data_IF_921320389375
#
_entry.id   IF_921320389375
#
_cell.length_a   1.000
_cell.length_b   1.000
_cell.length_c   1.000
_cell.angle_alpha   90.00
_cell.angle_beta   90.00
_cell.angle_gamma   90.00
#
_symmetry.space_group_name_H-M   'P 1'
#
loop_
_entity.id
_entity.type
_entity.pdbx_description
1 polymer ?
#
# COMPACT_ATOMS: atom_id res chain seq x y z
N UNK A 1 -17.22 4.76 -21.09
CA UNK A 1 -15.88 5.31 -20.67
C UNK A 1 -15.58 6.04 -19.26
N UNK A 2 -16.34 5.64 -18.38
CA UNK A 2 -16.17 6.32 -16.79
C UNK A 2 -15.53 5.05 -16.43
N UNK A 3 -16.21 3.98 -16.81
CA UNK A 3 -14.87 2.51 -16.19
C UNK A 3 -13.41 2.90 -16.26
N UNK A 4 -12.99 2.91 -17.12
CA UNK A 4 -11.58 3.07 -18.41
C UNK A 4 -11.12 4.24 -17.01
N UNK A 5 -11.82 5.95 -17.00
CA UNK A 5 -11.26 6.28 -15.91
C UNK A 5 -10.67 6.46 -14.93
N UNK A 6 -11.77 5.39 -14.02
CA UNK A 6 -11.80 5.03 -13.09
C UNK A 6 -10.66 4.03 -12.30
N UNK A 7 -10.38 3.50 -13.38
CA UNK A 7 -8.63 2.44 -13.55
C UNK A 7 -8.00 3.37 -13.84
N UNK A 8 -7.80 4.22 -14.76
CA UNK A 8 -6.80 4.95 -14.54
C UNK A 8 -6.13 5.77 -13.44
N UNK A 9 -7.44 6.23 -13.25
CA UNK A 9 -6.68 7.12 -11.93
C UNK A 9 -6.81 6.10 -11.03
N UNK A 10 -6.62 5.24 -10.29
CA UNK A 10 -6.28 4.50 -9.15
C UNK A 10 -5.48 4.05 -9.53
N UNK A 11 -4.53 3.65 -10.77
CA UNK A 11 -3.57 2.74 -10.97
C UNK A 11 -2.02 4.14 -11.35
N UNK A 12 -2.76 5.51 -11.66
CA UNK A 12 -2.07 7.11 -11.78
C UNK A 12 -1.55 7.03 -10.40
N UNK A 13 -2.58 6.73 -9.28
CA UNK A 13 -2.45 7.49 -7.79
C UNK A 13 -1.53 6.07 -7.35
N UNK A 14 -1.81 4.89 -7.76
CA UNK A 14 -1.20 4.04 -6.99
C UNK A 14 0.35 3.82 -7.34
N UNK A 15 0.77 3.96 -8.84
CA UNK A 15 1.81 4.57 -9.13
C UNK A 15 2.67 5.36 -8.71
N UNK A 16 1.92 6.60 -8.42
CA UNK A 16 2.73 7.93 -7.65
C UNK A 16 3.13 7.83 -6.27
N UNK A 17 1.74 6.73 -5.49
CA UNK A 17 2.33 6.36 -3.83
C UNK A 17 3.97 5.57 -4.47
N UNK A 18 3.95 4.49 -5.21
CA UNK A 18 4.77 3.66 -5.59
C UNK A 18 6.13 4.40 -5.63
N UNK A 19 6.21 5.07 -6.61
CA UNK A 19 6.99 6.27 -7.15
C UNK A 19 7.53 7.48 -6.17
N UNK A 20 6.46 7.83 -5.30
CA UNK A 20 7.59 8.61 -4.15
C UNK A 20 7.80 7.90 -2.69
N UNK A 21 7.69 6.38 -2.65
CA UNK A 21 7.80 5.80 -1.75
C UNK A 21 9.27 5.26 -2.17
N UNK A 22 9.21 4.58 -3.20
CA UNK A 22 11.34 3.95 -3.99
C UNK A 22 11.83 5.69 -3.79
N UNK A 23 11.89 6.37 -4.53
CA UNK A 23 12.44 7.74 -4.67
C UNK A 23 12.82 8.23 -3.96
N UNK A 24 11.67 9.12 -2.78
CA UNK A 24 11.87 10.05 -1.49
C UNK A 24 11.65 9.27 -0.36
N UNK A 25 11.28 8.03 0.08
CA UNK A 25 10.92 7.22 1.00
C UNK A 25 9.52 8.16 2.01
N UNK A 26 9.14 9.06 1.46
CA UNK A 26 8.05 10.11 1.92
C UNK A 26 6.89 10.03 1.30
N UNK A 27 6.07 9.97 1.41
CA UNK A 27 4.81 9.74 0.58
C UNK A 27 4.25 10.95 1.58
N UNK A 28 4.13 12.14 0.48
CA UNK A 28 3.51 13.16 0.85
C UNK A 28 1.39 13.41 1.51
N UNK A 29 1.21 14.09 2.33
CA UNK A 29 -0.18 13.51 2.62
C UNK A 29 -0.92 13.95 2.15
N UNK A 30 -0.81 14.87 0.93
CA UNK A 30 -1.94 15.54 -0.16
C UNK A 30 -1.76 14.03 -0.50
N UNK A 31 -1.07 13.22 -1.48
CA UNK A 31 -1.47 12.43 -1.99
C UNK A 31 -2.25 11.12 -1.93
N UNK A 32 -2.39 11.43 -0.24
CA UNK A 32 -3.18 10.03 0.45
C UNK A 32 -4.71 10.43 0.55
N UNK A 33 -4.74 12.05 0.63
CA UNK A 33 -5.90 12.82 0.73
C UNK A 33 -6.12 12.77 -0.71
N UNK A 34 -5.71 12.99 -1.54
CA UNK A 34 -6.08 13.20 -3.00
C UNK A 34 -6.93 11.23 -3.31
N UNK A 35 -6.02 10.66 -2.73
CA UNK A 35 -6.42 9.35 -3.34
C UNK A 35 -7.27 8.77 -2.61
N UNK A 36 -8.01 9.60 -1.11
CA UNK A 36 -8.90 9.09 -0.56
C UNK A 36 -10.41 9.64 -1.18
N UNK A 37 -10.05 10.92 -1.61
CA UNK A 37 -11.07 11.97 -1.57
C UNK A 37 -11.30 11.10 -3.17
N UNK A 38 -10.51 10.61 -4.28
CA UNK A 38 -10.94 10.10 -5.31
C UNK A 38 -11.53 8.81 -5.32
N UNK A 39 -11.36 7.79 -4.38
CA UNK A 39 -11.73 6.47 -4.05
C UNK A 39 -13.18 6.62 -3.28
N UNK A 40 -13.66 7.61 -2.73
CA UNK A 40 -15.04 8.40 -1.75
C UNK A 40 -15.69 8.91 -2.89
N UNK A 41 -15.26 9.76 -3.80
CA UNK A 41 -16.02 10.22 -5.09
C UNK A 41 -16.58 8.79 -6.08
N UNK A 42 -15.79 7.51 -6.31
CA UNK A 42 -15.83 7.00 -7.09
C UNK A 42 -16.81 6.15 -6.66
N UNK A 43 -17.10 5.73 -5.55
CA UNK A 43 -18.32 4.86 -4.55
C UNK A 43 -19.16 5.37 -4.28
N UNK A 44 -19.23 7.22 -5.04
CA UNK A 44 -20.56 7.96 -4.35
C UNK A 44 -21.26 7.66 -5.39
N UNK A 45 -20.28 7.50 -7.02
CA UNK A 45 -20.63 8.13 -8.40
C UNK A 45 -20.84 6.55 -8.67
N UNK A 46 -21.24 5.61 -7.74
CA UNK A 46 -21.13 3.69 -8.32
C UNK A 46 -20.09 3.52 -9.79
N UNK A 47 -18.98 3.77 -9.76
CA UNK A 47 -17.29 4.11 -10.52
C UNK A 47 -16.44 3.25 -10.22
N UNK A 48 -16.31 3.07 -8.58
CA UNK A 48 -15.52 2.38 -7.91
C UNK A 48 -14.56 0.78 -8.94
N UNK A 49 -13.55 1.08 -9.47
CA UNK A 49 -12.68 0.40 -10.14
C UNK A 49 -12.99 -1.01 -9.59
N UNK A 50 -13.01 -1.33 -8.31
CA UNK A 50 -13.29 -2.58 -7.36
C UNK A 50 -14.83 -3.09 -7.01
N UNK A 51 -15.37 -2.22 -7.62
CA UNK A 51 -17.36 -2.66 -7.33
C UNK A 51 -17.61 -2.21 -6.03
N UNK A 52 -16.93 -1.34 -5.05
CA UNK A 52 -16.60 -1.22 -4.03
C UNK A 52 -18.26 0.43 -3.33
N UNK A 53 -19.07 0.03 -2.30
CA UNK A 53 -19.67 0.76 -2.09
C UNK A 53 -19.52 1.82 -1.37
N UNK A 54 -20.37 3.35 -1.33
CA UNK A 54 -19.12 3.78 -0.27
C UNK A 54 -19.86 3.46 1.41
N UNK A 55 -20.26 2.39 2.27
CA UNK A 55 -20.06 2.08 3.26
C UNK A 55 -18.97 0.86 3.29
N UNK A 56 -18.81 0.24 2.05
CA UNK A 56 -17.72 -0.52 2.18
C UNK A 56 -16.27 -0.23 1.58
N UNK A 57 -16.25 1.19 1.64
CA UNK A 57 -15.10 2.05 1.40
C UNK A 57 -14.77 2.95 2.10
N UNK A 58 -15.79 3.47 3.66
CA UNK A 58 -15.98 3.46 4.29
C UNK A 58 -15.50 2.36 5.36
N UNK A 59 -15.62 1.47 5.38
CA UNK A 59 -15.50 0.51 6.73
C UNK A 59 -13.68 -0.18 6.16
N UNK A 60 -13.69 -0.15 4.97
CA UNK A 60 -12.11 -0.48 4.46
C UNK A 60 -11.42 0.41 4.96
N UNK A 61 -11.81 1.73 5.01
CA UNK A 61 -10.60 2.86 5.14
C UNK A 61 -10.44 2.81 6.70
N UNK A 62 -11.58 2.59 7.33
CA UNK A 62 -11.48 2.04 8.96
C UNK A 62 -10.71 1.21 9.46
N UNK A 63 -11.00 0.14 8.77
CA UNK A 63 -10.50 -1.22 9.14
C UNK A 63 -9.27 -1.39 8.70
N UNK A 64 -8.39 -0.47 7.68
CA UNK A 64 -7.08 -0.40 7.32
C UNK A 64 -6.44 0.47 7.96
N UNK A 65 -6.70 1.65 8.36
CA UNK A 65 -6.39 2.22 9.40
C UNK A 65 -6.28 2.08 10.74
N UNK A 66 -6.93 0.91 11.60
CA UNK A 66 -6.62 0.34 12.72
C UNK A 66 -6.16 -0.71 12.60
N UNK A 67 -6.05 -1.54 11.37
CA UNK A 67 -5.46 -2.82 11.61
C UNK A 67 -3.84 -2.70 11.55
N UNK A 68 -3.30 -1.49 11.12
CA UNK A 68 -1.77 -1.01 10.92
C UNK A 68 -1.83 -0.38 12.16
N UNK A 69 -2.11 0.35 12.99
CA UNK A 69 -2.18 1.25 13.61
C UNK A 69 -1.24 0.83 14.89
N UNK A 70 -1.60 -0.65 15.68
CA UNK A 70 -0.50 -1.22 16.37
C UNK A 70 1.18 -1.50 15.85
N UNK A 71 1.08 -1.42 14.91
CA UNK A 71 2.26 -1.64 14.16
C UNK A 71 3.47 -0.06 14.50
N UNK A 72 2.50 0.65 13.65
CA UNK A 72 2.83 2.18 14.05
C UNK A 72 3.03 2.23 15.28
N UNK A 73 2.72 2.14 16.29
CA UNK A 73 2.52 2.73 17.53
C UNK A 73 4.06 1.67 18.52
N UNK A 74 3.88 0.11 17.70
CA UNK A 74 4.92 -0.42 18.06
C UNK A 74 6.14 -0.06 17.16
N UNK A 75 6.36 0.89 16.58
CA UNK A 75 7.87 1.64 15.68
C UNK A 75 7.99 0.63 14.62
N UNK A 76 7.40 -1.16 14.01
CA UNK A 76 7.79 -1.23 12.88
C UNK A 76 7.26 -0.79 12.01
N UNK A 77 6.52 0.15 11.51
CA UNK A 77 5.70 0.34 10.33
C UNK A 77 5.96 1.91 10.42
N UNK A 78 5.72 2.81 9.22
CA UNK A 78 5.68 4.29 9.03
C UNK A 78 4.20 4.44 9.08
N UNK A 79 4.11 5.78 9.28
CA UNK A 79 2.66 6.35 9.55
C UNK A 79 2.26 6.54 8.41
N UNK A 80 3.14 6.73 6.81
CA UNK A 80 2.59 7.26 5.79
C UNK A 80 2.29 5.48 5.51
N UNK A 81 2.65 4.60 5.53
CA UNK A 81 1.98 2.85 5.42
C UNK A 81 0.76 2.63 5.91
N UNK A 82 0.75 3.09 7.37
CA UNK A 82 -0.72 3.09 7.93
C UNK A 82 -2.33 3.83 6.86
N UNK A 83 -1.49 4.96 6.35
CA UNK A 83 -2.33 6.22 5.78
C UNK A 83 -2.36 5.70 4.26
N UNK A 84 -1.53 4.98 3.83
CA UNK A 84 -1.59 4.33 2.34
C UNK A 84 -2.74 2.80 2.33
N UNK A 85 -2.51 2.18 3.11
CA UNK A 85 -3.12 1.33 3.78
C UNK A 85 -5.21 1.42 3.80
N UNK A 86 -5.19 2.84 4.80
CA UNK A 86 -6.29 3.12 4.83
C UNK A 86 -7.05 3.33 3.33
N UNK A 87 -6.33 4.39 2.79
CA UNK A 87 -6.71 4.75 1.62
C UNK A 87 -6.63 3.38 0.52
N UNK A 88 -6.36 2.45 0.25
CA UNK A 88 -6.21 0.48 -0.58
C UNK A 88 -7.43 0.84 0.55
N UNK A 89 -7.75 0.52 1.54
CA UNK A 89 -9.13 -0.05 1.96
C UNK A 89 -10.09 0.85 1.70
N UNK A 90 -10.16 2.25 0.94
CA UNK A 90 -11.80 2.73 0.28
C UNK A 90 -11.07 2.42 -0.81
N UNK A 91 -10.65 2.19 -1.85
CA UNK A 91 -10.38 1.28 -3.20
C UNK A 91 -10.74 -0.02 -3.11
N UNK A 92 -10.25 -0.60 -2.67
CA UNK A 92 -10.29 -2.03 -2.84
C UNK A 92 -11.72 -3.04 -1.62
N UNK A 93 -11.86 -2.24 -0.63
CA UNK A 93 -12.39 -3.15 0.69
C UNK A 93 -11.81 -3.61 1.76
N UNK A 94 -12.53 -4.06 2.26
CA UNK A 94 -12.03 -4.88 3.28
C UNK A 94 -11.21 -6.59 3.01
N UNK A 95 -12.02 -6.69 2.14
CA UNK A 95 -11.49 -8.52 1.59
C UNK A 95 -10.38 -8.16 1.24
N UNK A 96 -9.89 -7.46 0.34
CA UNK A 96 -8.38 -7.17 -0.43
C UNK A 96 -7.30 -6.10 0.13
N UNK A 97 -7.72 -6.28 1.78
CA UNK A 97 -6.62 -5.55 2.64
C UNK A 97 -5.48 -7.22 3.39
N UNK A 98 -6.52 -7.81 3.68
CA UNK A 98 -5.51 -9.03 4.01
C UNK A 98 -4.78 -9.78 3.13
N UNK A 99 -5.54 -9.71 1.73
CA UNK A 99 -4.15 -10.66 0.68
C UNK A 99 -3.46 -9.48 0.03
N UNK A 100 -3.28 -8.50 -0.02
CA UNK A 100 -2.75 -6.89 -0.18
C UNK A 100 -1.50 -6.83 0.36
N UNK A 101 -1.96 -6.72 2.46
CA UNK A 101 -0.93 -6.96 3.53
C UNK A 101 0.32 -8.08 3.67
N UNK A 102 -0.16 -9.41 3.15
CA UNK A 102 0.26 -10.87 3.09
C UNK A 102 1.23 -10.89 2.05
N UNK A 103 0.92 -10.17 0.44
CA UNK A 103 1.83 -10.50 -0.18
C UNK A 103 2.43 -9.14 0.01
N UNK A 104 2.39 -7.89 0.07
CA UNK A 104 3.53 -6.98 0.86
C UNK A 104 4.52 -7.09 1.69
N UNK A 105 3.74 -8.18 2.60
CA UNK A 105 5.06 -8.51 3.81
C UNK A 105 6.03 -9.23 2.95
N UNK A 106 5.43 -10.22 2.39
CA UNK A 106 6.66 -11.41 1.50
C UNK A 106 7.26 -10.73 0.96
N UNK A 107 7.11 -10.05 0.06
CA UNK A 107 8.03 -8.91 -0.91
C UNK A 107 9.03 -8.12 0.41
N UNK A 108 8.44 -7.59 1.24
CA UNK A 108 9.06 -6.82 2.21
C UNK A 108 10.29 -6.94 2.61
N UNK A 109 9.32 -8.58 3.15
CA UNK A 109 10.63 -9.57 4.16
C UNK A 109 11.86 -10.10 3.31
N UNK A 110 11.55 -10.65 1.38
CA UNK A 110 12.24 -10.95 0.81
C UNK A 110 13.00 -10.07 0.31
N UNK A 111 13.04 -8.49 0.32
CA UNK A 111 13.40 -7.54 -0.08
C UNK A 111 14.72 -7.02 0.93
N UNK A 112 14.10 -7.32 2.50
CA UNK A 112 15.13 -6.99 3.48
C UNK A 112 15.91 -8.41 3.73
N UNK A 113 16.11 -9.55 3.89
CA UNK A 113 16.54 -10.41 3.40
C UNK A 113 17.73 -10.49 2.33
N UNK A 114 17.53 -10.10 1.00
CA UNK A 114 18.17 -9.96 -0.18
C UNK A 114 19.18 -8.86 0.35
N UNK A 115 18.71 -7.42 1.14
CA UNK A 115 19.59 -6.57 1.86
C UNK A 115 20.88 -7.14 2.82
N UNK A 116 20.20 -8.17 3.65
CA UNK A 116 21.24 -8.70 4.65
C UNK A 116 22.43 -9.12 4.08
N UNK A 117 21.57 -10.61 3.14
CA UNK A 117 22.84 -11.41 2.42
C UNK A 117 23.99 -10.15 1.62
N UNK A 118 23.67 -9.46 0.71
CA UNK A 118 24.56 -8.39 0.06
C UNK A 118 25.01 -7.47 0.99
N UNK A 119 24.33 -7.22 1.97
CA UNK A 119 25.27 -5.98 2.94
C UNK A 119 26.29 -6.93 4.05
N UNK A 120 26.37 -8.37 3.99
CA UNK A 120 27.02 -9.23 5.20
C UNK A 120 26.28 -8.52 6.44
N UNK A 121 25.60 -8.17 7.09
CA UNK A 121 25.34 -7.83 8.20
C UNK A 121 24.67 -8.76 9.00
N UNK A 122 25.55 -8.79 10.06
CA UNK A 122 25.27 -10.03 11.24
C UNK A 122 23.88 -9.55 12.06
N UNK A 123 22.85 -10.56 12.16
CA UNK A 123 21.48 -10.31 12.37
C UNK A 123 21.80 -9.73 13.89
N UNK A 124 22.85 -10.22 15.03
CA UNK A 124 23.08 -9.64 15.84
C UNK A 124 23.45 -8.57 16.75
N UNK A 125 23.57 -7.69 15.30
CA UNK A 125 24.09 -6.20 15.24
C UNK A 125 22.70 -5.36 14.87
N UNK A 126 21.66 -5.80 14.75
CA UNK A 126 20.24 -5.26 14.16
C UNK A 126 19.67 -5.02 15.68
N UNK A 127 19.21 -6.58 16.38
CA UNK A 127 19.15 -6.69 17.50
C UNK A 127 19.93 -5.85 18.67
N UNK A 128 20.80 -5.73 18.46
CA UNK A 128 22.22 -4.22 19.49
C UNK A 128 21.59 -3.20 19.11
N UNK A 129 20.96 -2.76 17.76
CA UNK A 129 21.00 -1.12 17.23
C UNK A 129 18.91 -1.16 17.43
N UNK A 130 18.85 -1.06 18.69
CA UNK A 130 17.55 -0.91 19.15
C UNK A 130 16.84 0.89 18.08
N UNK A 131 17.21 0.67 17.39
CA UNK A 131 16.72 2.11 16.76
C UNK A 131 15.03 2.20 16.20
N UNK A 132 14.29 2.53 16.82
CA UNK A 132 13.42 2.87 16.07
C UNK A 132 13.21 3.13 14.32
N UNK A 133 12.77 2.36 13.37
CA UNK A 133 12.85 2.81 11.74
C UNK A 133 13.99 1.89 11.34
N UNK A 134 13.52 0.84 10.70
CA UNK A 134 14.32 0.45 9.38
C UNK A 134 15.56 1.06 8.70
N UNK A 135 16.77 1.28 9.33
CA UNK A 135 18.37 1.60 8.51
C UNK A 135 18.65 0.00 8.56
N UNK A 136 18.70 -0.18 7.73
CA UNK A 136 19.76 -1.42 7.38
C UNK A 136 21.06 -0.92 7.45
N UNK A 137 22.26 -0.86 8.17
CA UNK A 137 23.36 -0.38 7.21
C UNK A 137 23.47 0.60 6.37
N UNK A 138 23.01 1.76 6.93
CA UNK A 138 22.77 3.19 5.86
C UNK A 138 22.36 2.56 4.28
N UNK A 139 21.74 1.32 4.11
CA UNK A 139 21.00 1.78 2.87
C UNK A 139 19.19 1.84 3.47
N UNK A 140 18.63 2.70 2.41
CA UNK A 140 17.37 2.27 2.33
C UNK A 140 16.29 1.69 2.68
N UNK A 141 15.45 1.89 3.42
CA UNK A 141 14.13 0.54 4.13
C UNK A 141 13.35 0.35 3.19
N UNK A 142 13.00 -1.05 2.51
CA UNK A 142 11.74 -1.75 2.14
C UNK A 142 10.60 -0.49 1.91
N UNK A 143 10.61 -0.12 0.62
CA UNK A 143 9.33 0.70 -0.03
C UNK A 143 8.10 -0.55 0.46
N UNK A 144 7.27 -0.43 1.48
CA UNK A 144 6.83 -0.81 2.21
C UNK A 144 5.14 -0.78 1.53
N UNK A 145 5.07 0.43 1.39
CA UNK A 145 3.50 1.01 0.50
C UNK A 145 3.74 0.71 -0.92
N UNK A 146 5.10 0.70 -1.81
CA UNK A 146 5.09 0.21 -3.04
C UNK A 146 4.83 -1.40 -3.43
N UNK A 147 4.90 -1.80 -2.04
CA UNK A 147 4.98 -3.15 -2.21
C UNK A 147 3.31 -3.23 -1.73
N UNK A 148 2.68 -2.63 -1.06
CA UNK A 148 1.37 -2.69 -1.30
C UNK A 148 0.54 -2.09 -2.58
N UNK A 149 1.39 -1.39 -3.26
CA UNK A 149 0.21 -0.91 -4.46
C UNK A 149 0.51 -1.39 -5.42
N UNK A 150 2.15 -2.10 -5.63
CA UNK A 150 2.22 -2.41 -7.29
C UNK A 150 0.91 -4.14 -6.90
N UNK A 151 0.84 -4.75 -6.26
CA UNK A 151 -0.14 -6.32 -6.15
C UNK A 151 -1.34 -5.74 -6.27
N UNK A 152 -1.62 -4.34 -5.82
CA UNK A 152 -2.94 -4.01 -6.17
C UNK A 152 -3.31 -3.50 -7.90
N UNK A 153 -2.15 -2.88 -8.35
CA UNK A 153 -2.15 -2.59 -9.56
C UNK A 153 -2.60 -4.28 -10.52
N UNK A 154 -1.74 -5.02 -10.29
CA UNK A 154 -1.56 -6.14 -11.08
C UNK A 154 -3.09 -6.77 -10.50
N UNK A 155 -3.78 -6.88 -9.41
CA UNK A 155 -5.21 -7.33 -9.25
C UNK A 155 -5.78 -6.73 -9.95
N UNK A 156 -5.71 -5.18 -10.03
CA UNK A 156 -6.84 -4.54 -10.98
C UNK A 156 -6.77 -5.34 -12.51
N UNK A 157 -5.40 -5.00 -12.78
CA UNK A 157 -5.72 -5.47 -14.25
C UNK A 157 -5.67 -6.76 -14.25
N UNK A 158 -5.74 -7.94 -13.66
CA UNK A 158 -5.95 -8.96 -13.85
C UNK A 158 -7.24 -9.34 -13.73
N UNK A 159 -8.74 -8.63 -13.03
CA UNK A 159 -9.86 -8.22 -13.20
C UNK A 159 -9.96 -7.66 -14.60
N UNK A 160 -9.49 -6.43 -15.14
CA UNK A 160 -9.70 -5.71 -16.16
C UNK A 160 -10.13 -6.64 -17.46
N UNK A 161 -8.67 -7.66 -17.00
CA UNK A 161 -8.01 -8.45 -18.22
C UNK A 161 -9.34 -9.89 -18.08
N UNK A 162 -9.53 -9.99 -17.24
CA UNK A 162 -10.29 -11.35 -16.73
C UNK A 162 -11.87 -11.18 -17.40
N UNK A 163 -12.62 -9.58 -16.93
CA UNK A 163 -13.61 -8.79 -17.44
C UNK A 163 -13.87 -8.52 -18.64
N UNK A 164 -12.98 -8.33 -19.63
CA UNK A 164 -12.80 -8.28 -21.02
C UNK A 164 -13.18 -9.54 -21.69
N UNK A 165 -12.59 -10.38 -21.58
CA UNK A 165 -12.82 -12.13 -22.15
C UNK A 165 -13.91 -12.58 -22.15
N UNK A 166 -14.95 -11.47 -21.09
CA UNK A 166 -16.77 -12.13 -21.31
C UNK A 166 -17.17 -10.99 -22.09
#
# INVERSE_FOLDING_TARGET
MSALFTLLLFVAWAALVAFCDCRNRRIPNSVIVIGLIAAFACALLRHSPFDVSMKQAALGAVIGLVALLPFYAFGVMGAADVKVFAALGAWCGVHALLDLWVIATIIAGAHALWLLIATRTRVAALVRRRAPTFELAGRRSTPFAACLTVPAIVWLATQAVAGGLR
#
